data_IF_994631409165
#
_entry.id   IF_994631409165
#
_cell.length_a   1.000
_cell.length_b   1.000
_cell.length_c   1.000
_cell.angle_alpha   90.00
_cell.angle_beta   90.00
_cell.angle_gamma   90.00
#
_symmetry.space_group_name_H-M   'P 1'
#
loop_
_entity.id
_entity.type
_entity.pdbx_description
1 polymer ?
#
# COMPACT_ATOMS: atom_id res chain seq x y z
N UNK A 1 -7.96 -25.43 2.86
CA UNK A 1 -8.57 -24.07 2.22
C UNK A 1 -9.32 -23.79 3.31
N UNK A 2 -9.84 -22.43 3.16
CA UNK A 2 -10.71 -21.45 4.12
C UNK A 2 -12.13 -21.94 3.67
N UNK A 3 -12.95 -22.36 5.04
CA UNK A 3 -14.23 -22.54 4.38
C UNK A 3 -15.51 -21.44 4.44
N UNK A 4 -16.26 -21.79 4.35
CA UNK A 4 -17.33 -21.05 3.96
C UNK A 4 -17.62 -20.05 4.66
N UNK A 5 -17.58 -20.03 6.32
CA UNK A 5 -17.84 -19.54 7.51
C UNK A 5 -16.52 -18.45 7.35
N UNK A 6 -15.09 -18.98 7.16
CA UNK A 6 -14.08 -18.17 7.48
C UNK A 6 -13.57 -17.55 6.29
N UNK A 7 -14.40 -17.48 5.30
CA UNK A 7 -14.89 -16.86 4.19
C UNK A 7 -15.45 -15.45 4.19
N UNK A 8 -16.61 -15.63 5.37
CA UNK A 8 -17.08 -15.04 5.22
C UNK A 8 -16.79 -14.18 6.42
N UNK A 9 -16.66 -14.49 7.37
CA UNK A 9 -15.75 -13.77 8.35
C UNK A 9 -14.54 -12.74 8.06
N UNK A 10 -13.59 -13.54 6.79
CA UNK A 10 -12.36 -12.68 6.03
C UNK A 10 -13.27 -11.66 5.94
N UNK A 11 -14.23 -11.72 5.08
CA UNK A 11 -14.85 -10.30 4.52
C UNK A 11 -15.64 -9.70 5.29
N UNK A 12 -16.20 -9.72 6.40
CA UNK A 12 -16.19 -9.02 7.82
C UNK A 12 -15.00 -8.09 8.32
N UNK A 13 -13.57 -8.78 8.49
CA UNK A 13 -12.43 -8.15 8.56
C UNK A 13 -12.35 -6.95 7.63
N UNK A 14 -12.51 -6.57 6.29
CA UNK A 14 -12.61 -5.78 5.54
C UNK A 14 -13.45 -4.63 5.95
N UNK A 15 -14.43 -5.05 6.33
CA UNK A 15 -15.72 -3.90 7.18
C UNK A 15 -15.32 -2.62 7.27
N UNK A 16 -15.27 -1.11 6.64
CA UNK A 16 -14.70 0.13 6.95
C UNK A 16 -13.94 0.56 5.98
N UNK A 17 -13.06 -0.58 5.13
CA UNK A 17 -11.77 -0.07 4.66
C UNK A 17 -12.04 0.35 2.95
N UNK A 18 -11.87 1.92 3.16
CA UNK A 18 -12.20 2.47 1.64
C UNK A 18 -11.07 1.57 0.37
N UNK A 19 -12.10 1.55 -0.49
CA UNK A 19 -10.97 0.57 -1.53
C UNK A 19 -11.13 1.93 -2.53
N UNK A 20 -11.75 2.84 -2.84
CA UNK A 20 -11.32 4.10 -3.59
C UNK A 20 -12.81 5.29 -3.13
N UNK A 21 -11.05 6.51 -2.92
CA UNK A 21 -11.88 7.70 -2.50
C UNK A 21 -11.58 8.68 -4.04
N UNK A 22 -13.10 9.70 -4.34
CA UNK A 22 -12.81 10.76 -4.97
C UNK A 22 -12.42 12.01 -4.73
N UNK A 23 -12.32 12.76 -5.30
CA UNK A 23 -12.37 14.34 -4.40
C UNK A 23 -12.70 15.37 -5.70
N UNK A 24 -13.84 16.15 -5.46
CA UNK A 24 -14.24 16.69 -6.86
C UNK A 24 -14.68 18.09 -6.02
N UNK A 25 -14.66 19.33 -6.72
CA UNK A 25 -15.14 20.70 -6.37
C UNK A 25 -16.84 20.94 -6.38
N UNK A 26 -17.78 21.40 -6.11
CA UNK A 26 -18.99 21.56 -6.04
C UNK A 26 -18.91 22.79 -6.77
N UNK A 27 -17.85 23.69 -7.19
CA UNK A 27 -17.64 25.23 -7.80
C UNK A 27 -18.79 25.22 -8.78
N UNK A 28 -19.56 24.73 -9.30
CA UNK A 28 -20.68 25.30 -10.45
C UNK A 28 -19.24 25.61 -12.05
N UNK A 29 -18.18 25.54 -11.97
CA UNK A 29 -17.58 25.45 -12.92
C UNK A 29 -17.78 24.02 -14.00
N UNK A 30 -17.23 24.05 -15.34
CA UNK A 30 -17.14 23.32 -16.39
C UNK A 30 -16.16 21.92 -15.87
N UNK A 31 -15.61 22.49 -14.94
CA UNK A 31 -14.75 21.47 -14.65
C UNK A 31 -14.96 20.80 -13.15
N UNK A 32 -16.70 21.09 -12.91
CA UNK A 32 -17.26 20.46 -11.48
C UNK A 32 -17.12 18.94 -11.30
N UNK A 33 -17.51 18.08 -12.59
CA UNK A 33 -17.35 16.59 -13.07
C UNK A 33 -15.78 15.66 -13.19
N UNK A 34 -14.96 16.96 -12.76
CA UNK A 34 -13.28 16.48 -13.05
C UNK A 34 -12.76 16.02 -11.59
N UNK A 35 -12.27 15.37 -11.52
CA UNK A 35 -11.57 14.84 -9.99
C UNK A 35 -10.39 15.36 -9.71
N UNK A 36 -9.70 16.25 -8.30
CA UNK A 36 -8.78 16.68 -7.94
C UNK A 36 -7.69 15.15 -8.07
N UNK A 37 -8.25 14.29 -6.67
CA UNK A 37 -7.38 13.38 -6.80
C UNK A 37 -8.24 12.14 -6.60
N UNK A 38 -7.82 11.11 -6.98
CA UNK A 38 -8.43 9.54 -7.13
C UNK A 38 -7.50 8.91 -6.15
N UNK A 39 -8.38 7.91 -4.94
CA UNK A 39 -7.15 7.42 -4.15
C UNK A 39 -7.80 5.82 -4.27
N UNK A 40 -6.99 4.71 -4.89
CA UNK A 40 -7.85 3.05 -4.49
C UNK A 40 -6.84 2.55 -4.22
N UNK A 41 -6.85 1.62 -3.14
CA UNK A 41 -6.39 0.82 -2.10
C UNK A 41 -7.01 -0.71 -2.19
N UNK A 42 -5.63 -1.48 -1.76
CA UNK A 42 -6.26 -2.89 -1.86
C UNK A 42 -5.89 -2.85 -0.51
N UNK A 43 -6.26 -4.37 0.61
CA UNK A 43 -6.06 -5.17 1.40
C UNK A 43 -5.62 -6.19 1.55
N UNK A 44 -4.16 -6.84 2.48
CA UNK A 44 -4.20 -7.82 2.52
C UNK A 44 -4.83 -8.46 3.65
N UNK A 45 -5.51 -9.86 3.82
CA UNK A 45 -6.25 -10.17 4.89
C UNK A 45 -5.74 -11.72 4.96
N UNK A 46 -5.04 -11.23 6.67
CA UNK A 46 -4.17 -12.81 6.99
C UNK A 46 -5.32 -13.58 7.79
N UNK A 47 -5.34 -15.21 7.67
CA UNK A 47 -6.10 -15.54 9.13
C UNK A 47 -4.88 -15.55 10.29
N UNK A 48 -5.21 -15.19 11.15
CA UNK A 48 -4.37 -15.18 12.58
C UNK A 48 -4.69 -16.87 13.16
N UNK A 49 -6.04 -16.86 13.55
CA UNK A 49 -6.70 -18.10 13.95
C UNK A 49 -7.46 -18.26 13.65
N UNK A 50 -7.68 -19.83 12.71
CA UNK A 50 -8.98 -21.06 12.27
C UNK A 50 -10.14 -20.75 13.21
N UNK A 51 -11.04 -21.27 12.39
CA UNK A 51 -12.37 -21.07 13.13
C UNK A 51 -12.27 -22.97 14.14
N UNK A 52 -11.68 -24.05 13.73
CA UNK A 52 -11.91 -25.09 13.89
C UNK A 52 -12.69 -25.01 15.54
N UNK A 53 -12.53 -25.50 16.30
CA UNK A 53 -13.16 -25.93 17.31
C UNK A 53 -13.50 -24.20 18.08
N UNK A 54 -13.07 -22.73 17.42
CA UNK A 54 -12.98 -21.76 18.01
C UNK A 54 -14.38 -21.16 17.56
N UNK A 55 -15.08 -20.24 18.52
CA UNK A 55 -16.46 -19.61 17.96
C UNK A 55 -16.41 -19.03 17.06
N UNK A 56 -14.93 -18.17 16.65
CA UNK A 56 -14.98 -17.20 15.35
C UNK A 56 -13.83 -17.68 15.42
N UNK A 57 -13.10 -17.40 13.42
CA UNK A 57 -11.74 -17.30 13.24
C UNK A 57 -11.96 -15.96 13.87
N UNK A 58 -10.01 -15.47 13.19
CA UNK A 58 -10.10 -13.84 13.55
C UNK A 58 -8.46 -14.27 12.14
N UNK A 59 -8.81 -12.31 11.66
CA UNK A 59 -8.50 -12.13 10.89
C UNK A 59 -7.38 -10.58 10.93
N UNK A 60 -6.30 -10.49 10.77
CA UNK A 60 -5.60 -9.25 10.56
C UNK A 60 -5.51 -8.49 9.00
N UNK A 61 -6.10 -7.50 9.08
CA UNK A 61 -6.00 -6.60 8.31
C UNK A 61 -5.32 -5.38 8.02
N UNK A 62 -4.76 -5.56 6.58
CA UNK A 62 -3.48 -4.22 6.25
C UNK A 62 -3.82 -3.79 4.97
N UNK A 63 -3.28 -2.47 4.53
CA UNK A 63 -3.48 -1.68 3.66
C UNK A 63 -2.38 -2.52 2.68
N UNK A 64 -2.41 -2.88 1.65
CA UNK A 64 -0.83 -3.30 0.85
C UNK A 64 -0.33 -2.76 -0.56
N UNK A 65 -1.65 -2.01 -0.80
CA UNK A 65 -1.23 -1.03 -1.98
C UNK A 65 -2.28 0.13 -2.12
N UNK A 66 -1.28 1.57 -2.22
CA UNK A 66 -2.55 2.90 -2.17
C UNK A 66 -1.87 3.08 -3.17
N UNK A 67 -2.57 3.35 -4.61
CA UNK A 67 -2.22 4.26 -5.67
C UNK A 67 -3.20 5.54 -5.39
N UNK A 68 -2.31 6.98 -5.70
CA UNK A 68 -3.61 7.70 -5.87
C UNK A 68 -2.87 9.12 -6.98
N UNK A 69 -3.96 9.08 -7.79
CA UNK A 69 -3.83 9.99 -9.26
C UNK A 69 -4.18 11.02 -8.41
N UNK A 70 -3.16 12.45 -8.62
CA UNK A 70 -3.28 13.82 -8.21
C UNK A 70 -3.84 13.96 -10.04
N UNK A 71 -5.20 14.57 -9.95
CA UNK A 71 -5.59 14.41 -11.29
C UNK A 71 -5.37 16.21 -11.57
N UNK A 72 -6.14 17.07 -10.40
CA UNK A 72 -5.89 18.47 -10.25
C UNK A 72 -6.93 19.61 -11.88
N UNK A 73 -7.95 18.18 -11.75
CA UNK A 73 -8.99 18.78 -12.93
C UNK A 73 -8.47 17.94 -14.38
N UNK A 74 -6.98 17.48 -14.61
CA UNK A 74 -6.51 17.24 -15.89
C UNK A 74 -6.65 15.74 -16.01
N UNK A 75 -7.53 15.45 -16.20
CA UNK A 75 -7.34 13.22 -17.00
C UNK A 75 -6.80 13.40 -17.68
N UNK A 76 -5.95 13.76 -18.33
CA UNK A 76 -5.33 13.24 -19.19
C UNK A 76 -3.47 12.88 -18.98
N UNK A 77 -2.80 13.78 -17.86
CA UNK A 77 -1.71 13.51 -17.35
C UNK A 77 -1.85 13.67 -15.71
N UNK A 78 -2.16 12.92 -14.68
CA UNK A 78 -2.12 12.60 -13.46
C UNK A 78 -0.96 12.37 -13.22
N UNK A 79 -0.37 12.95 -11.79
CA UNK A 79 0.49 12.45 -11.27
C UNK A 79 0.35 11.42 -10.13
N UNK A 80 1.29 10.36 -10.25
CA UNK A 80 0.58 8.84 -9.89
C UNK A 80 1.56 8.63 -8.64
N UNK A 81 1.10 8.83 -7.61
CA UNK A 81 2.03 7.57 -6.57
C UNK A 81 1.54 6.78 -6.07
N UNK A 82 2.02 5.51 -5.98
CA UNK A 82 1.85 4.31 -5.49
C UNK A 82 2.68 3.53 -3.86
N UNK A 83 2.11 3.88 -3.01
CA UNK A 83 2.37 3.26 -1.84
C UNK A 83 2.44 1.20 -1.89
N UNK A 84 3.45 0.86 -1.73
CA UNK A 84 3.29 -0.64 -1.35
C UNK A 84 3.84 -0.74 0.21
N UNK A 85 3.10 -1.96 0.68
CA UNK A 85 3.45 -2.74 2.11
C UNK A 85 4.09 -3.62 1.55
N UNK A 86 5.55 -4.10 1.71
CA UNK A 86 6.25 -5.16 1.42
C UNK A 86 6.40 -6.26 2.40
N UNK A 87 6.42 -5.91 3.59
CA UNK A 87 6.67 -6.75 4.61
C UNK A 87 5.95 -6.89 6.22
N UNK A 88 5.35 -7.13 6.39
CA UNK A 88 4.65 -7.02 8.04
C UNK A 88 4.57 -7.75 8.85
N UNK A 89 5.26 -7.99 10.15
CA UNK A 89 5.29 -8.61 10.97
C UNK A 89 4.20 -9.53 11.42
N UNK A 90 4.89 -10.51 12.69
CA UNK A 90 3.61 -11.16 13.24
C UNK A 90 2.37 -9.90 14.02
N UNK A 91 2.66 -8.77 14.18
CA UNK A 91 2.57 -8.14 15.07
C UNK A 91 1.78 -7.01 14.45
N UNK A 92 1.70 -6.75 13.87
CA UNK A 92 1.29 -5.49 12.41
C UNK A 92 2.06 -4.83 12.11
N UNK A 93 3.48 -4.89 12.28
CA UNK A 93 3.86 -3.44 12.27
C UNK A 93 5.03 -3.29 10.85
N UNK A 94 4.67 -2.53 10.04
CA UNK A 94 5.25 -3.06 8.34
C UNK A 94 6.76 -2.71 8.87
N UNK A 95 7.52 -3.29 8.45
CA UNK A 95 8.99 -3.78 8.21
C UNK A 95 9.53 -3.42 7.07
N UNK A 96 9.54 -3.90 5.96
CA UNK A 96 9.24 -3.11 4.54
C UNK A 96 8.51 -2.52 3.74
N UNK A 97 8.52 -1.25 3.25
CA UNK A 97 7.48 -0.79 2.30
C UNK A 97 8.22 0.01 1.44
N UNK A 98 7.53 0.34 0.09
CA UNK A 98 8.18 1.18 -1.21
C UNK A 98 7.30 2.80 -1.56
N UNK A 99 7.56 3.39 -1.78
CA UNK A 99 6.92 4.15 -2.54
C UNK A 99 7.66 4.93 -3.60
N UNK A 100 6.68 4.64 -5.11
CA UNK A 100 6.88 4.66 -6.37
C UNK A 100 6.19 6.22 -6.70
N UNK A 101 7.00 7.34 -7.27
CA UNK A 101 6.24 8.08 -8.32
C UNK A 101 6.76 7.83 -9.84
N UNK A 102 5.47 7.52 -10.02
CA UNK A 102 5.47 7.25 -11.64
C UNK A 102 6.31 8.24 -12.60
N UNK A 103 6.58 8.48 -13.78
CA UNK A 103 7.00 9.16 -14.86
C UNK A 103 5.68 9.89 -15.48
N UNK A 104 6.12 11.43 -15.37
CA UNK A 104 4.57 11.79 -16.64
C UNK A 104 4.24 11.23 -17.95
N UNK A 105 3.39 11.57 -18.39
CA UNK A 105 2.96 10.84 -19.86
C UNK A 105 3.46 11.60 -21.16
N UNK A 106 2.59 12.93 -20.51
CA UNK A 106 2.53 14.04 -21.61
C UNK A 106 3.49 15.57 -21.19
N UNK A 107 4.05 15.62 -22.15
CA UNK A 107 5.14 17.05 -22.33
C UNK A 107 4.18 17.85 -22.77
N UNK A 108 4.76 19.58 -22.12
CA UNK A 108 5.77 19.36 -21.87
C UNK A 108 6.09 20.10 -19.88
N UNK A 109 7.15 19.29 -19.74
CA UNK A 109 7.32 19.06 -18.29
C UNK A 109 8.71 19.02 -17.81
N UNK A 110 9.09 18.86 -16.42
CA UNK A 110 10.75 18.94 -16.15
C UNK A 110 10.88 17.63 -16.61
N UNK A 111 12.30 17.95 -16.53
CA UNK A 111 12.79 16.24 -17.30
C UNK A 111 13.21 15.18 -15.93
N UNK A 112 13.15 15.73 -14.93
CA UNK A 112 12.96 15.00 -13.58
C UNK A 112 11.44 14.44 -13.81
N UNK A 113 10.84 14.84 -14.29
CA UNK A 113 9.27 14.40 -14.61
C UNK A 113 8.83 12.81 -15.22
N UNK A 114 9.92 12.99 -15.82
CA UNK A 114 10.15 11.67 -17.00
C UNK A 114 10.85 10.33 -16.31
N UNK A 115 11.33 10.91 -14.55
CA UNK A 115 11.75 9.46 -14.77
C UNK A 115 10.80 8.65 -13.66
N UNK A 116 10.58 7.31 -13.16
CA UNK A 116 10.72 7.05 -11.90
C UNK A 116 11.39 6.89 -10.92
N UNK A 117 10.85 7.15 -9.56
CA UNK A 117 11.61 7.50 -8.65
C UNK A 117 11.00 6.46 -7.80
N UNK A 118 11.93 5.40 -6.95
CA UNK A 118 11.07 4.61 -5.99
C UNK A 118 12.30 4.74 -4.79
N UNK A 119 11.56 4.61 -3.78
CA UNK A 119 12.01 4.77 -2.53
C UNK A 119 11.94 3.05 -1.75
N UNK A 120 12.71 2.35 -1.38
CA UNK A 120 12.56 1.35 -0.40
C UNK A 120 12.87 1.46 1.26
N UNK A 121 12.05 1.32 1.91
CA UNK A 121 11.68 1.55 3.31
C UNK A 121 12.32 0.09 4.15
N UNK A 122 13.24 -0.11 4.78
CA UNK A 122 13.04 -1.17 5.60
C UNK A 122 13.54 -0.75 7.05
N UNK A 123 12.02 -1.08 7.88
CA UNK A 123 11.84 -0.42 9.78
C UNK A 123 12.47 -2.29 10.33
N UNK A 124 13.15 -1.50 11.33
CA UNK A 124 13.38 -2.89 12.22
C UNK A 124 12.90 -2.10 13.37
N UNK A 125 11.95 -3.51 13.53
CA UNK A 125 11.08 -3.28 15.23
C UNK A 125 11.57 -4.67 15.97
N UNK A 126 11.54 -3.98 17.17
CA UNK A 126 12.09 -4.80 18.23
C UNK A 126 10.49 -5.44 18.86
N UNK A 127 10.07 -6.81 19.68
CA UNK A 127 9.03 -7.20 19.20
C UNK A 127 10.12 -8.20 20.86
N UNK A 128 9.58 -7.82 22.05
CA UNK A 128 9.39 -8.93 23.34
C UNK A 128 8.30 -9.24 23.91
N UNK A 129 7.83 -10.53 23.83
CA UNK A 129 6.73 -10.87 23.65
C UNK A 129 6.75 -12.12 25.06
N UNK A 130 7.78 -12.86 24.69
CA UNK A 130 7.98 -14.01 25.81
C UNK A 130 8.78 -14.08 26.83
N UNK A 131 8.67 -12.55 27.66
CA UNK A 131 8.97 -11.97 28.72
C UNK A 131 7.62 -12.09 29.62
N UNK A 132 7.29 -13.04 30.89
CA UNK A 132 6.25 -12.44 31.57
C UNK A 132 5.86 -11.64 32.13
N UNK A 133 7.41 -11.04 32.49
CA UNK A 133 6.73 -9.62 33.48
C UNK A 133 7.30 -8.14 32.51
N UNK A 134 7.68 -8.81 31.10
CA UNK A 134 8.17 -7.38 30.70
C UNK A 134 7.90 -7.72 28.86
N UNK A 135 6.76 -7.24 28.43
CA UNK A 135 6.53 -6.78 27.15
C UNK A 135 6.29 -6.06 26.84
N UNK A 136 7.30 -5.72 25.89
CA UNK A 136 7.03 -4.53 24.49
C UNK A 136 6.55 -5.10 23.23
N UNK A 137 5.93 -4.63 22.67
CA UNK A 137 6.10 -4.59 21.52
C UNK A 137 5.79 -3.62 19.94
N UNK A 138 6.25 -3.68 18.80
CA UNK A 138 6.23 -2.30 18.18
C UNK A 138 7.30 -1.07 18.26
N UNK A 139 8.46 -1.70 19.59
CA UNK A 139 9.45 -0.86 19.44
C UNK A 139 10.30 -0.35 18.20
N UNK A 140 9.82 0.56 17.33
CA UNK A 140 10.78 1.10 15.78
C UNK A 140 12.26 1.64 16.63
N UNK A 141 13.06 1.32 16.21
CA UNK A 141 14.78 1.55 16.57
C UNK A 141 15.54 1.93 15.37
N UNK A 142 15.08 1.53 14.43
CA UNK A 142 15.84 2.02 12.88
C UNK A 142 15.51 1.75 11.59
N UNK A 143 15.72 2.53 10.86
CA UNK A 143 14.70 2.74 9.69
C UNK A 143 15.82 3.37 8.70
N UNK A 144 15.62 2.16 8.11
CA UNK A 144 17.00 2.80 6.60
C UNK A 144 16.03 2.86 5.23
N UNK A 145 16.43 3.81 4.41
CA UNK A 145 15.90 4.35 3.00
C UNK A 145 17.07 3.97 2.01
N UNK A 146 16.24 3.36 0.95
CA UNK A 146 17.28 3.58 -0.40
C UNK A 146 16.45 3.84 -1.84
N UNK A 147 17.24 4.55 -2.66
CA UNK A 147 16.57 5.18 -3.60
C UNK A 147 17.00 3.10 -4.62
N UNK A 148 16.24 2.90 -5.37
CA UNK A 148 15.97 2.06 -5.98
C UNK A 148 16.14 2.63 -7.63
N UNK A 149 16.97 1.88 -8.56
CA UNK A 149 17.60 2.67 -9.72
C UNK A 149 17.07 1.17 -11.03
N UNK A 150 16.77 1.42 -11.75
CA UNK A 150 16.67 0.68 -12.72
C UNK A 150 15.85 -0.35 -13.22
N UNK A 151 14.49 0.00 -12.36
CA UNK A 151 13.38 -0.64 -12.45
C UNK A 151 13.07 0.14 -13.45
N UNK A 152 11.89 -1.09 -14.65
CA UNK A 152 10.94 -0.46 -15.58
C UNK A 152 9.58 -0.68 -14.84
N UNK A 153 9.13 0.19 -16.14
CA UNK A 153 7.97 -0.13 -15.82
C UNK A 153 7.57 -1.16 -17.29
N UNK A 154 6.90 -2.28 -17.18
CA UNK A 154 6.00 -3.36 -18.06
C UNK A 154 4.83 -2.87 -18.74
N UNK A 155 4.68 -2.58 -19.88
CA UNK A 155 3.36 -2.35 -20.60
C UNK A 155 2.81 -1.68 -20.09
N UNK A 156 3.00 -0.33 -19.04
CA UNK A 156 2.33 0.58 -18.60
C UNK A 156 1.68 0.49 -17.16
N UNK A 157 1.29 -1.18 -16.94
CA UNK A 157 1.41 -1.90 -15.98
C UNK A 157 1.79 -1.37 -14.30
N UNK A 158 1.25 -0.74 -13.70
CA UNK A 158 2.14 -0.34 -11.94
C UNK A 158 2.68 -1.12 -11.42
N UNK A 159 3.70 -1.16 -10.83
CA UNK A 159 4.83 -2.45 -9.91
C UNK A 159 4.09 -2.93 -9.24
N UNK A 160 4.14 -4.32 -8.91
CA UNK A 160 4.02 -4.83 -7.96
C UNK A 160 4.56 -5.28 -6.45
N UNK A 161 4.39 -5.52 -6.00
CA UNK A 161 4.82 -5.84 -4.34
C UNK A 161 6.18 -6.42 -4.27
N UNK A 162 6.06 -7.82 -5.38
CA UNK A 162 7.03 -8.79 -5.58
C UNK A 162 8.08 -8.24 -6.43
N UNK A 163 7.88 -7.48 -7.28
CA UNK A 163 8.81 -7.04 -8.33
C UNK A 163 9.30 -6.29 -7.84
N UNK A 164 9.43 -5.39 -6.82
CA UNK A 164 10.38 -4.40 -5.94
C UNK A 164 10.76 -4.64 -5.30
N UNK A 165 10.38 -5.81 -4.46
CA UNK A 165 11.23 -6.88 -3.45
C UNK A 165 12.28 -7.73 -4.40
N UNK A 166 12.22 -8.51 -4.83
CA UNK A 166 12.80 -9.22 -6.00
C UNK A 166 14.30 -8.54 -6.18
N UNK A 167 13.42 -6.96 -6.94
CA UNK A 167 14.76 -6.27 -7.29
C UNK A 167 15.62 -5.82 -6.31
N UNK A 168 15.37 -5.42 -4.84
CA UNK A 168 15.77 -5.01 -3.62
C UNK A 168 16.49 -5.92 -3.37
N UNK A 169 16.55 -7.59 -3.66
CA UNK A 169 17.20 -8.47 -3.10
C UNK A 169 18.32 -9.02 -4.02
N UNK A 170 18.31 -8.31 -5.47
CA UNK A 170 19.37 -8.82 -6.37
C UNK A 170 20.51 -8.05 -6.73
#
# INVERSE_FOLDING_TARGET
GINSQEMREAHRALRGSLLRTEVYAEDGTDKADKPFVVTEQCFRVRMEQPLNENRYAVFFVHPDQTLTLNYERNETDPRITHELTLAVDQFGAVTESASVAYPRQTAPHDPEQEKMWVSYTVNNVLNKDSDPYWRRIGIAYESSIWELTGLEILDGTPLTPDAVRTWFNN
#
